data_IF_925409060563
#
_entry.id   IF_925409060563
#
_cell.length_a   1.000
_cell.length_b   1.000
_cell.length_c   1.000
_cell.angle_alpha   90.00
_cell.angle_beta   90.00
_cell.angle_gamma   90.00
#
_symmetry.space_group_name_H-M   'P 1'
#
loop_
_entity.id
_entity.type
_entity.pdbx_description
1 polymer ?
#
# COMPACT_ATOMS: atom_id res chain seq x y z
N UNK A 1 22.33 6.29 -0.77
CA UNK A 1 23.24 6.34 -1.70
C UNK A 1 22.55 7.51 -2.92
N UNK A 2 23.04 8.24 -3.73
CA UNK A 2 22.21 8.48 -4.79
C UNK A 2 21.54 8.21 -5.62
N UNK A 3 20.38 8.23 -5.52
CA UNK A 3 19.54 7.46 -6.33
C UNK A 3 19.11 7.65 -7.99
N UNK A 4 19.39 6.73 -8.68
CA UNK A 4 18.71 7.20 -10.19
C UNK A 4 17.40 7.29 -10.48
N UNK A 5 16.50 6.92 -10.07
CA UNK A 5 15.52 7.26 -9.74
C UNK A 5 15.09 8.50 -9.99
N UNK A 6 14.02 9.28 -10.83
CA UNK A 6 13.45 10.38 -11.00
C UNK A 6 12.48 10.67 -9.61
N UNK A 7 11.61 9.81 -9.16
CA UNK A 7 10.75 9.81 -8.56
C UNK A 7 11.15 10.07 -7.10
N UNK A 8 12.20 9.52 -6.97
CA UNK A 8 12.79 9.11 -5.39
C UNK A 8 13.81 10.62 -5.29
N UNK A 9 14.36 11.31 -6.78
CA UNK A 9 15.06 12.75 -6.43
C UNK A 9 14.34 13.72 -6.28
N UNK A 10 12.80 13.58 -7.38
CA UNK A 10 12.39 14.49 -7.44
C UNK A 10 11.27 14.87 -6.19
N UNK A 11 10.45 13.76 -5.91
CA UNK A 11 9.35 13.79 -5.25
C UNK A 11 9.47 13.18 -3.93
N UNK A 12 9.98 11.94 -3.79
CA UNK A 12 9.94 11.19 -2.76
C UNK A 12 10.94 11.96 -1.85
N UNK A 13 12.16 12.35 -2.12
CA UNK A 13 13.59 12.62 -1.52
C UNK A 13 13.79 13.99 -2.11
N UNK A 14 13.05 14.97 -1.98
CA UNK A 14 13.57 16.07 -2.49
C UNK A 14 14.78 16.87 -1.61
N UNK A 15 15.60 17.18 -2.21
CA UNK A 15 17.08 17.72 -1.26
C UNK A 15 16.69 19.02 -0.79
N UNK A 16 15.57 20.24 -1.42
CA UNK A 16 14.91 21.15 -0.55
C UNK A 16 13.34 21.10 -1.23
N UNK A 17 12.58 21.05 0.11
CA UNK A 17 11.32 21.24 0.07
C UNK A 17 10.44 22.20 -0.86
N UNK A 18 10.89 23.14 -1.10
CA UNK A 18 10.52 24.35 -2.27
C UNK A 18 9.88 23.96 -3.57
N UNK A 19 11.37 23.15 -3.93
CA UNK A 19 10.65 22.75 -5.46
C UNK A 19 9.27 22.12 -5.28
N UNK A 20 8.90 20.67 -5.20
CA UNK A 20 7.82 20.48 -4.61
C UNK A 20 6.48 21.09 -4.48
N UNK A 21 6.91 22.14 -3.91
CA UNK A 21 5.88 22.78 -3.13
C UNK A 21 5.51 24.01 -4.21
N UNK A 22 6.70 24.74 -4.90
CA UNK A 22 5.98 25.48 -5.73
C UNK A 22 5.78 25.12 -6.95
N UNK A 23 6.14 23.74 -7.59
CA UNK A 23 5.50 22.80 -8.32
C UNK A 23 4.11 22.48 -8.03
N UNK A 24 3.57 21.96 -7.16
CA UNK A 24 2.15 22.33 -6.50
C UNK A 24 1.32 23.21 -6.85
N UNK A 25 1.97 24.61 -6.47
CA UNK A 25 1.29 25.86 -6.69
C UNK A 25 1.05 25.81 -7.98
N UNK A 26 1.99 26.18 -8.98
CA UNK A 26 1.79 26.12 -10.18
C UNK A 26 1.02 25.43 -10.92
N UNK A 27 0.63 23.97 -10.61
CA UNK A 27 0.28 22.99 -11.01
C UNK A 27 -1.57 23.70 -10.61
N UNK A 28 -1.82 24.27 -9.50
CA UNK A 28 -3.10 24.38 -8.68
C UNK A 28 -3.28 25.75 -9.35
N UNK A 29 -2.49 26.37 -9.49
CA UNK A 29 -2.78 27.76 -10.46
C UNK A 29 -3.08 27.90 -12.01
N UNK A 30 -2.09 27.15 -12.67
CA UNK A 30 -2.32 27.02 -14.19
C UNK A 30 -3.96 26.93 -14.75
N UNK A 31 -4.94 26.13 -14.09
CA UNK A 31 -6.10 26.25 -15.04
C UNK A 31 -7.03 27.78 -14.24
N UNK A 32 -6.79 28.21 -13.25
CA UNK A 32 -7.63 29.19 -13.16
C UNK A 32 -7.42 30.31 -13.92
N UNK A 33 -5.77 30.53 -13.97
CA UNK A 33 -4.85 31.55 -14.47
C UNK A 33 -4.84 31.81 -15.72
N UNK A 34 -5.49 30.15 -16.63
CA UNK A 34 -5.76 30.62 -18.22
C UNK A 34 -7.39 30.71 -18.11
N UNK A 35 -8.13 30.08 -17.26
CA UNK A 35 -9.46 30.29 -17.78
C UNK A 35 -9.38 31.91 -17.49
N UNK A 36 -8.82 32.66 -16.59
CA UNK A 36 -8.99 34.25 -16.47
C UNK A 36 -8.77 34.86 -17.69
N UNK A 37 -7.62 34.54 -18.09
CA UNK A 37 -6.54 34.90 -19.34
C UNK A 37 -7.60 34.91 -20.67
N UNK A 38 -8.69 33.95 -20.90
CA UNK A 38 -9.66 33.16 -22.25
C UNK A 38 -10.60 33.92 -21.71
N UNK A 39 -11.45 34.52 -19.84
CA UNK A 39 -12.23 35.24 -20.10
C UNK A 39 -13.35 34.38 -19.86
N UNK A 40 -13.11 33.01 -19.63
CA UNK A 40 -13.83 32.11 -19.58
C UNK A 40 -14.46 31.59 -18.15
N UNK A 41 -16.18 32.32 -17.87
CA UNK A 41 -16.16 31.83 -16.53
C UNK A 41 -16.45 30.61 -16.14
N UNK A 42 -15.90 30.01 -15.50
CA UNK A 42 -15.87 29.42 -14.15
C UNK A 42 -16.76 29.42 -13.22
N UNK A 43 -17.89 28.59 -13.39
CA UNK A 43 -19.07 28.26 -12.33
C UNK A 43 -18.96 27.93 -11.31
N UNK A 44 -19.49 28.02 -10.52
CA UNK A 44 -19.83 27.12 -8.99
C UNK A 44 -19.32 25.57 -9.12
N UNK A 45 -20.07 24.97 -10.48
CA UNK A 45 -20.14 23.62 -10.50
C UNK A 45 -18.46 23.10 -11.41
N UNK A 46 -18.35 24.08 -12.36
CA UNK A 46 -17.14 23.69 -13.34
C UNK A 46 -15.76 23.77 -12.64
N UNK A 47 -15.66 24.42 -11.35
CA UNK A 47 -14.47 24.87 -10.77
C UNK A 47 -13.79 23.32 -9.91
N UNK A 48 -14.78 22.82 -9.79
CA UNK A 48 -14.57 21.54 -8.64
C UNK A 48 -14.08 20.29 -9.88
N UNK A 49 -14.64 20.22 -10.97
CA UNK A 49 -14.22 19.35 -12.10
C UNK A 49 -12.37 19.60 -12.72
N UNK A 50 -12.30 20.96 -12.26
CA UNK A 50 -10.82 21.53 -12.52
C UNK A 50 -9.77 20.84 -11.76
N UNK A 51 -10.31 21.40 -10.77
CA UNK A 51 -9.62 21.11 -9.47
C UNK A 51 -9.43 19.25 -9.21
N UNK A 52 -10.21 18.55 -9.80
CA UNK A 52 -9.38 16.84 -10.01
C UNK A 52 -8.17 16.81 -9.98
N UNK A 53 -7.77 17.10 -10.97
CA UNK A 53 -6.20 16.25 -11.27
C UNK A 53 -5.30 17.35 -10.48
N UNK A 54 -5.24 18.48 -10.27
CA UNK A 54 -4.00 19.40 -9.65
C UNK A 54 -4.05 18.90 -7.89
N UNK A 55 -5.73 18.62 -7.66
CA UNK A 55 -5.84 18.44 -6.07
C UNK A 55 -5.16 16.61 -6.08
N UNK A 56 -5.01 15.89 -6.75
CA UNK A 56 -4.48 14.75 -6.89
C UNK A 56 -3.13 14.85 -6.93
N UNK A 57 -2.64 14.92 -7.64
CA UNK A 57 -0.89 15.82 -8.13
C UNK A 57 -0.87 15.84 -6.74
N UNK A 58 -1.42 17.26 -6.12
CA UNK A 58 -0.39 17.68 -4.79
C UNK A 58 -0.89 16.91 -3.47
N UNK A 59 -1.73 15.71 -3.93
CA UNK A 59 -1.78 14.78 -2.65
C UNK A 59 -0.97 14.05 -2.94
N UNK A 60 -0.29 13.24 -4.31
CA UNK A 60 0.52 12.53 -4.31
C UNK A 60 2.15 12.78 -3.98
N UNK A 61 1.91 14.67 -3.91
CA UNK A 61 3.46 15.19 -4.36
C UNK A 61 3.78 15.52 -2.30
N UNK A 62 2.50 15.26 -1.68
CA UNK A 62 2.58 15.65 -0.36
C UNK A 62 2.65 14.36 0.49
N UNK A 63 2.26 12.70 -0.05
CA UNK A 63 2.75 12.10 0.96
C UNK A 63 3.69 11.03 0.12
N UNK A 64 4.42 10.95 -0.66
CA UNK A 64 5.24 10.81 -1.36
C UNK A 64 6.80 10.86 -0.53
N UNK A 65 7.30 11.45 0.52
CA UNK A 65 7.95 11.60 1.10
C UNK A 65 7.68 10.46 2.69
N UNK A 66 6.43 10.50 2.62
CA UNK A 66 5.89 10.16 4.14
C UNK A 66 6.10 7.91 3.72
N UNK A 67 5.56 7.64 2.48
CA UNK A 67 5.44 6.64 1.82
C UNK A 67 6.95 6.27 2.32
N UNK A 68 8.35 6.84 1.60
CA UNK A 68 9.30 6.62 1.58
C UNK A 68 9.80 6.22 2.99
N UNK A 69 9.48 7.14 3.73
CA UNK A 69 10.40 6.96 5.10
C UNK A 69 9.84 5.98 5.66
N UNK A 70 8.73 5.65 5.46
CA UNK A 70 7.80 4.68 6.13
C UNK A 70 8.39 2.73 5.61
N UNK A 71 8.89 3.13 4.44
CA UNK A 71 9.62 1.66 3.51
C UNK A 71 11.01 1.44 4.22
N UNK A 72 11.76 3.25 4.33
CA UNK A 72 13.19 2.95 5.32
C UNK A 72 13.18 2.03 6.13
N UNK A 73 12.13 2.54 7.47
CA UNK A 73 11.95 1.81 8.32
C UNK A 73 11.31 0.33 8.17
N UNK A 74 10.67 -0.34 7.20
CA UNK A 74 10.30 -1.77 6.99
C UNK A 74 11.75 -2.14 6.90
N UNK A 75 12.30 -1.64 5.56
CA UNK A 75 13.75 -2.06 5.32
C UNK A 75 14.58 -2.51 6.47
N UNK A 76 14.83 -1.48 7.11
CA UNK A 76 15.76 -1.38 8.27
C UNK A 76 15.48 -2.73 9.38
N UNK A 77 14.15 -2.84 9.23
CA UNK A 77 13.52 -3.99 10.35
C UNK A 77 13.85 -5.15 10.13
N UNK A 78 13.83 -5.15 8.44
CA UNK A 78 13.56 -6.68 7.49
C UNK A 78 15.35 -7.01 7.69
N UNK A 79 16.27 -5.91 7.42
CA UNK A 79 18.08 -6.03 7.26
C UNK A 79 18.08 -6.86 8.77
N UNK A 80 17.95 -5.97 9.99
CA UNK A 80 17.84 -6.41 11.09
C UNK A 80 17.27 -8.33 11.20
N UNK A 81 17.36 -8.90 10.20
CA UNK A 81 16.72 -10.39 10.22
C UNK A 81 17.67 -10.95 9.54
N UNK A 82 17.92 -10.56 8.26
CA UNK A 82 19.26 -11.18 7.85
C UNK A 82 20.18 -12.02 7.97
N UNK A 83 20.77 -12.74 7.56
CA UNK A 83 21.84 -13.58 8.11
C UNK A 83 23.21 -13.02 6.62
N UNK A 84 22.69 -12.05 5.77
CA UNK A 84 23.47 -12.23 4.70
C UNK A 84 24.28 -10.69 5.03
N UNK A 85 25.65 -10.89 4.19
CA UNK A 85 27.02 -10.53 3.94
C UNK A 85 26.25 -8.61 3.61
N UNK A 86 26.04 -7.75 4.00
CA UNK A 86 25.49 -6.40 3.86
C UNK A 86 26.26 -5.68 2.59
N UNK A 87 27.57 -6.82 1.56
CA UNK A 87 27.98 -6.33 0.55
C UNK A 87 27.24 -6.81 -0.75
N UNK A 88 26.50 -7.90 -0.85
CA UNK A 88 25.64 -8.50 -1.55
C UNK A 88 24.13 -7.70 -1.82
N UNK A 89 23.84 -7.29 -0.83
CA UNK A 89 22.81 -6.47 -0.42
C UNK A 89 22.93 -5.33 -1.22
N UNK A 90 24.35 -4.79 -1.05
CA UNK A 90 24.63 -3.10 -1.41
C UNK A 90 24.47 -3.45 -3.40
N UNK A 91 25.23 -4.49 -3.86
CA UNK A 91 25.28 -4.79 -5.34
C UNK A 91 24.12 -5.04 -5.62
N UNK A 92 23.45 -5.84 -5.22
CA UNK A 92 21.78 -6.11 -5.82
C UNK A 92 20.55 -4.98 -5.72
N UNK A 93 20.86 -3.83 -4.89
CA UNK A 93 20.23 -2.55 -4.95
C UNK A 93 20.22 -1.82 -6.18
N UNK A 94 22.09 -1.65 -6.17
CA UNK A 94 22.38 -0.80 -7.25
C UNK A 94 21.94 -1.31 -8.60
N UNK A 95 22.29 -2.75 -8.74
CA UNK A 95 21.18 -3.08 -9.99
C UNK A 95 20.08 -3.38 -10.47
N UNK A 96 19.20 -3.19 -9.22
CA UNK A 96 17.55 -2.83 -9.38
C UNK A 96 17.86 -1.34 -9.50
N UNK A 97 18.65 -0.01 -8.81
CA UNK A 97 18.11 0.89 -9.09
C UNK A 97 18.44 1.32 -10.68
N UNK A 98 19.87 1.22 -11.15
CA UNK A 98 20.73 1.01 -12.25
C UNK A 98 18.97 0.18 -13.55
N UNK A 99 18.06 -0.53 -13.36
CA UNK A 99 16.87 -0.73 -14.30
C UNK A 99 15.89 0.05 -13.62
N UNK A 100 15.59 1.47 -12.51
CA UNK A 100 14.18 1.96 -12.02
C UNK A 100 13.94 2.88 -12.82
N UNK A 101 14.94 3.39 -13.52
CA UNK A 101 14.29 4.76 -14.02
C UNK A 101 13.46 3.93 -15.55
N UNK A 102 13.94 3.17 -16.09
CA UNK A 102 13.11 2.15 -17.66
C UNK A 102 11.67 2.31 -17.23
N UNK A 103 11.60 1.27 -15.69
CA UNK A 103 10.46 1.04 -15.19
C UNK A 103 9.79 1.83 -14.99
N UNK A 104 9.92 2.95 -14.17
CA UNK A 104 8.77 4.13 -13.81
C UNK A 104 8.52 4.86 -15.23
N UNK A 105 9.48 5.48 -15.89
CA UNK A 105 8.90 6.07 -17.47
C UNK A 105 8.07 4.92 -18.23
N UNK A 106 8.09 3.43 -17.82
CA UNK A 106 6.84 2.57 -18.63
C UNK A 106 6.04 2.30 -18.06
N UNK A 107 6.03 2.67 -16.62
CA UNK A 107 4.53 3.13 -15.57
C UNK A 107 3.73 4.28 -15.59
N UNK A 108 4.50 5.06 -16.22
CA UNK A 108 3.97 6.79 -16.35
C UNK A 108 3.69 6.21 -17.71
N UNK A 109 4.22 5.77 -18.71
CA UNK A 109 3.73 5.62 -19.85
C UNK A 109 2.03 4.51 -20.24
N UNK A 110 2.09 3.53 -18.85
CA UNK A 110 0.50 2.67 -19.09
C UNK A 110 -0.25 3.77 -18.47
N UNK A 111 0.08 4.56 -17.76
CA UNK A 111 -1.20 5.18 -17.14
C UNK A 111 -1.36 6.28 -17.95
N UNK A 112 -0.81 6.79 -18.80
CA UNK A 112 -1.24 7.53 -19.74
C UNK A 112 -2.20 6.70 -21.01
N UNK A 113 -1.62 5.37 -21.18
CA UNK A 113 -2.00 4.99 -22.41
C UNK A 113 -3.64 4.37 -21.48
N UNK A 114 -3.63 4.30 -20.68
CA UNK A 114 -4.69 3.95 -19.54
C UNK A 114 -5.63 4.90 -19.80
N UNK A 115 -5.85 6.23 -19.67
CA UNK A 115 -6.43 7.67 -20.24
C UNK A 115 -5.98 7.73 -21.26
N UNK A 116 -5.49 7.50 -21.99
CA UNK A 116 -5.84 7.48 -23.65
C UNK A 116 -7.16 6.58 -24.18
N UNK A 117 -7.00 5.10 -23.77
CA UNK A 117 -7.81 4.16 -24.14
C UNK A 117 -9.11 4.71 -23.59
N UNK A 118 -9.70 5.18 -22.24
CA UNK A 118 -10.74 5.50 -21.45
C UNK A 118 -11.07 7.29 -21.76
N UNK A 119 -10.26 8.03 -22.13
CA UNK A 119 -10.59 9.32 -21.85
C UNK A 119 -10.58 9.85 -23.17
N UNK A 120 -10.27 9.26 -24.28
CA UNK A 120 -10.71 9.60 -25.92
C UNK A 120 -11.79 10.05 -26.48
N UNK A 121 -12.91 9.72 -25.79
CA UNK A 121 -14.29 10.39 -26.23
C UNK A 121 -14.33 11.56 -26.13
N UNK A 122 -13.37 12.07 -24.65
CA UNK A 122 -13.59 13.53 -24.54
C UNK A 122 -12.57 14.32 -25.52
N UNK A 123 -11.76 13.96 -26.27
CA UNK A 123 -11.06 15.13 -26.43
C UNK A 123 -11.40 15.87 -28.08
N UNK A 124 -12.85 15.13 -28.06
CA UNK A 124 -13.16 16.03 -29.49
C UNK A 124 -13.90 17.14 -29.41
N UNK A 125 -14.38 18.00 -28.48
CA UNK A 125 -15.09 18.59 -27.77
C UNK A 125 -14.47 20.26 -27.18
N UNK A 126 -14.37 21.26 -27.94
CA UNK A 126 -13.75 23.04 -27.84
C UNK A 126 -12.71 22.49 -27.88
N UNK A 127 -11.31 23.54 -28.60
CA UNK A 127 -10.65 24.19 -28.58
C UNK A 127 -10.24 25.49 -27.79
N UNK A 128 -9.86 25.07 -26.50
CA UNK A 128 -9.92 26.22 -25.72
C UNK A 128 -8.18 25.75 -24.90
N UNK A 129 -7.37 26.82 -24.63
CA UNK A 129 -6.30 26.52 -23.79
C UNK A 129 -6.79 25.97 -22.67
N UNK A 130 -7.56 26.17 -22.12
CA UNK A 130 -7.96 26.06 -20.15
C UNK A 130 -8.16 24.02 -20.79
N UNK A 131 -9.09 23.84 -21.77
CA UNK A 131 -9.06 22.63 -21.96
C UNK A 131 -7.48 21.97 -22.28
N UNK A 132 -6.55 22.46 -22.88
CA UNK A 132 -5.49 21.62 -23.23
C UNK A 132 -4.68 21.61 -21.91
N UNK A 133 -4.45 22.70 -21.10
CA UNK A 133 -3.63 22.80 -19.58
C UNK A 133 -4.59 21.69 -18.64
N UNK A 134 -6.49 21.36 -18.71
CA UNK A 134 -6.36 20.55 -18.23
C UNK A 134 -6.04 18.67 -18.34
N UNK A 135 -6.58 19.15 -19.54
CA UNK A 135 -5.80 17.10 -20.51
C UNK A 135 -4.58 17.19 -20.22
N UNK A 136 -3.84 18.06 -19.97
CA UNK A 136 -2.03 18.08 -19.76
C UNK A 136 -1.74 17.90 -18.16
N UNK A 137 -2.40 18.08 -17.35
CA UNK A 137 -2.72 17.59 -16.14
C UNK A 137 -4.05 16.38 -15.36
N UNK A 138 -4.62 16.29 -16.51
CA UNK A 138 -5.04 14.89 -16.42
C UNK A 138 -3.90 13.91 -16.82
N UNK A 139 -3.23 13.73 -18.17
CA UNK A 139 -2.25 13.02 -18.53
C UNK A 139 -0.95 12.97 -17.22
N UNK A 140 -0.89 13.72 -17.14
CA UNK A 140 -0.10 14.35 -15.60
C UNK A 140 -0.49 13.12 -14.51
N UNK A 141 -1.38 13.55 -14.07
CA UNK A 141 -2.45 12.53 -12.85
C UNK A 141 -2.41 10.96 -13.36
N UNK A 142 -2.67 10.84 -14.17
CA UNK A 142 -2.44 9.13 -14.67
C UNK A 142 -1.59 9.24 -14.95
N UNK A 143 -0.40 9.34 -15.27
CA UNK A 143 0.92 8.85 -15.36
C UNK A 143 1.59 8.91 -14.33
N UNK A 144 1.41 9.80 -13.12
CA UNK A 144 2.01 9.77 -12.04
C UNK A 144 1.38 8.69 -10.88
N UNK A 145 0.11 8.44 -11.04
CA UNK A 145 -0.48 7.10 -10.14
C UNK A 145 -0.07 5.83 -11.35
N UNK A 146 0.12 6.03 -12.18
CA UNK A 146 0.69 4.93 -12.95
C UNK A 146 2.26 4.65 -11.96
N UNK A 147 2.77 5.54 -12.00
CA UNK A 147 4.02 5.69 -11.29
C UNK A 147 4.28 4.94 -9.58
N UNK A 148 2.83 5.58 -9.18
CA UNK A 148 2.76 5.20 -7.70
C UNK A 148 2.25 4.32 -7.77
N UNK A 149 1.45 2.97 -8.36
CA UNK A 149 1.41 2.24 -8.41
C UNK A 149 2.26 1.13 -8.80
N UNK A 150 2.72 0.96 -9.80
CA UNK A 150 4.24 0.55 -9.91
C UNK A 150 5.42 0.53 -8.91
N UNK A 151 5.28 1.15 -8.52
CA UNK A 151 6.54 2.04 -6.81
C UNK A 151 5.89 0.86 -5.82
N UNK A 152 4.39 0.79 -5.51
CA UNK A 152 3.79 -0.13 -4.60
C UNK A 152 3.75 -1.46 -5.02
N UNK A 153 3.83 -1.85 -6.37
CA UNK A 153 3.87 -3.35 -6.43
C UNK A 153 5.31 -4.12 -6.68
N UNK A 154 6.55 -3.34 -7.44
CA UNK A 154 7.51 -3.32 -7.35
C UNK A 154 8.64 -3.96 -5.78
N UNK A 155 8.31 -2.94 -5.12
CA UNK A 155 8.40 -2.61 -3.53
C UNK A 155 7.54 -3.54 -2.80
N UNK A 156 6.22 -4.05 -2.68
CA UNK A 156 5.86 -5.16 -2.64
C UNK A 156 6.54 -6.84 -2.99
N UNK A 157 6.65 -6.71 -3.67
CA UNK A 157 7.92 -7.57 -4.20
C UNK A 157 8.89 -7.66 -4.04
N UNK A 158 9.75 -6.77 -3.97
CA UNK A 158 11.17 -6.56 -3.13
C UNK A 158 11.05 -7.40 -2.16
N UNK A 159 10.07 -6.65 -1.09
CA UNK A 159 9.70 -7.68 0.39
C UNK A 159 9.68 -8.52 0.31
N UNK A 160 8.38 -9.33 -0.62
CA UNK A 160 8.25 -10.51 -0.60
C UNK A 160 9.60 -11.59 -1.15
N UNK A 161 10.85 -10.88 -1.77
CA UNK A 161 11.65 -11.39 -2.11
C UNK A 161 12.66 -11.75 -1.03
N UNK A 162 13.01 -10.38 -0.24
CA UNK A 162 13.52 -10.97 1.05
C UNK A 162 13.10 -10.98 2.35
N UNK A 163 11.85 -11.75 1.91
CA UNK A 163 11.09 -12.06 3.03
C UNK A 163 11.22 -13.99 2.90
N UNK A 164 11.86 -14.36 1.55
CA UNK A 164 11.70 -15.65 1.40
C UNK A 164 13.52 -16.06 1.04
N UNK A 165 14.03 -15.46 1.81
CA UNK A 165 15.63 -15.37 2.43
C UNK A 165 15.54 -16.00 3.62
N UNK A 166 16.74 -16.52 3.54
CA UNK A 166 17.16 -17.40 5.20
C UNK A 166 16.82 -16.18 6.30
N UNK A 167 15.63 -16.29 6.58
CA UNK A 167 15.68 -14.99 7.96
C UNK A 167 15.50 -15.97 9.15
N UNK A 168 15.95 -15.82 10.30
CA UNK A 168 15.40 -16.34 11.58
C UNK A 168 14.39 -15.44 12.04
N UNK A 169 13.54 -16.35 12.00
CA UNK A 169 12.29 -15.88 11.97
C UNK A 169 11.67 -16.76 13.42
N UNK A 170 11.43 -16.44 14.45
CA UNK A 170 10.94 -16.52 15.82
C UNK A 170 9.37 -16.44 15.32
N UNK A 171 8.52 -17.78 15.39
CA UNK A 171 6.70 -17.04 15.92
C UNK A 171 5.95 -16.53 16.56
N UNK A 172 7.17 -16.54 17.78
CA UNK A 172 6.90 -15.97 19.15
C UNK A 172 6.67 -14.46 18.98
N UNK A 173 8.22 -13.88 18.36
CA UNK A 173 8.09 -12.63 18.29
C UNK A 173 7.77 -12.21 16.53
N UNK A 174 6.56 -11.48 16.77
CA UNK A 174 6.32 -10.60 15.29
C UNK A 174 6.35 -8.94 15.72
N UNK A 175 6.71 -8.58 16.62
CA UNK A 175 7.41 -7.26 16.59
C UNK A 175 8.04 -6.75 15.16
N UNK A 176 8.79 -7.76 14.82
CA UNK A 176 9.54 -7.19 13.31
C UNK A 176 9.00 -7.23 12.35
N UNK A 177 7.84 -7.81 11.93
CA UNK A 177 6.68 -7.37 11.09
C UNK A 177 5.82 -6.52 10.82
N UNK A 178 5.28 -5.88 12.44
CA UNK A 178 4.53 -4.76 12.94
C UNK A 178 4.62 -3.62 11.80
N UNK A 179 6.10 -3.24 11.61
CA UNK A 179 6.29 -2.53 10.69
C UNK A 179 5.78 -3.02 8.94
N UNK A 180 5.94 -4.05 8.49
CA UNK A 180 5.41 -4.34 7.31
C UNK A 180 3.74 -4.04 7.19
N UNK A 181 3.26 -4.42 8.22
CA UNK A 181 1.72 -4.54 8.72
C UNK A 181 1.47 -2.69 8.60
N UNK A 182 2.30 -1.82 9.40
CA UNK A 182 2.06 -0.27 9.87
C UNK A 182 2.17 0.13 8.17
N UNK A 183 3.12 -0.36 7.11
CA UNK A 183 3.56 0.24 6.22
C UNK A 183 2.57 -0.35 4.89
N UNK A 184 2.25 -1.66 4.98
CA UNK A 184 0.49 -1.73 3.93
C UNK A 184 -0.67 -0.91 4.58
N UNK A 185 -0.64 -0.78 5.60
CA UNK A 185 -1.65 0.22 6.36
C UNK A 185 -1.73 1.34 5.65
N UNK A 186 -0.71 1.97 5.93
CA UNK A 186 -0.57 3.10 5.56
C UNK A 186 -0.59 3.25 3.58
N UNK A 187 -0.22 2.70 2.66
CA UNK A 187 -0.62 2.76 1.56
C UNK A 187 -2.00 2.46 1.35
N UNK A 188 -2.89 1.25 1.92
CA UNK A 188 -4.29 1.10 1.65
C UNK A 188 -4.86 2.69 2.14
N UNK A 189 -4.53 2.90 3.29
CA UNK A 189 -4.57 4.90 3.40
C UNK A 189 -4.50 5.99 2.86
N UNK A 190 -3.40 5.74 2.08
CA UNK A 190 -2.81 6.87 0.67
C UNK A 190 -4.02 6.46 -0.27
N UNK A 191 -4.22 5.34 -1.03
CA UNK A 191 -4.96 5.11 -2.17
C UNK A 191 -7.21 5.75 -1.62
N UNK A 192 -7.06 4.86 -0.11
CA UNK A 192 -8.78 5.08 0.19
C UNK A 192 -8.56 7.14 0.35
N UNK A 193 -7.48 7.77 0.86
CA UNK A 193 -7.75 8.92 0.78
C UNK A 193 -7.60 10.02 -0.80
N UNK A 194 -6.98 8.96 -1.51
CA UNK A 194 -6.96 9.58 -3.17
C UNK A 194 -8.55 8.94 -3.16
N UNK A 195 -9.06 8.05 -3.04
CA UNK A 195 -10.49 8.10 -3.50
C UNK A 195 -11.62 8.82 -3.12
N UNK A 196 -11.23 9.21 -1.68
CA UNK A 196 -11.94 10.15 -0.85
C UNK A 196 -12.25 11.19 -1.43
N UNK A 197 -10.55 11.93 -2.26
CA UNK A 197 -10.84 13.26 -2.56
C UNK A 197 -10.98 13.27 -3.80
N UNK A 198 -10.99 12.31 -4.50
CA UNK A 198 -12.16 12.08 -6.18
C UNK A 198 -13.53 12.61 -5.81
N UNK A 199 -13.98 11.53 -4.74
CA UNK A 199 -15.07 11.42 -4.37
C UNK A 199 -16.10 12.92 -4.56
N UNK A 200 -15.21 14.10 -2.94
CA UNK A 200 -15.40 15.23 -2.92
C UNK A 200 -15.41 16.16 -3.74
N UNK A 201 -14.93 16.18 -4.70
CA UNK A 201 -14.80 16.83 -6.11
C UNK A 201 -15.98 15.97 -7.22
N UNK A 202 -16.41 15.10 -7.85
CA UNK A 202 -17.81 14.48 -7.81
C UNK A 202 -18.67 14.34 -7.37
N UNK A 203 -18.58 14.47 -6.21
CA UNK A 203 -20.18 14.62 -5.08
C UNK A 203 -21.51 15.69 -5.49
N UNK A 204 -20.52 16.85 -5.73
CA UNK A 204 -21.58 18.15 -5.89
C UNK A 204 -22.43 17.47 -7.33
N UNK A 205 -22.25 16.77 -8.60
CA UNK A 205 -23.38 16.49 -8.99
C UNK A 205 -23.90 15.36 -8.96
N UNK A 206 -24.83 15.13 -8.68
CA UNK A 206 -25.99 14.10 -8.20
C UNK A 206 -26.46 12.95 -8.88
N UNK A 207 -26.67 12.96 -10.00
CA UNK A 207 -26.91 12.50 -11.39
C UNK A 207 -25.92 11.72 -12.04
N UNK A 208 -24.60 11.79 -11.02
CA UNK A 208 -23.63 10.89 -11.70
C UNK A 208 -23.26 9.98 -10.73
N UNK A 209 -24.12 10.01 -9.82
CA UNK A 209 -24.04 8.42 -8.95
C UNK A 209 -25.31 8.11 -8.80
N UNK A 210 -26.17 7.93 -9.85
CA UNK A 210 -26.67 7.46 -10.33
C UNK A 210 -26.47 6.34 -11.83
N UNK A 211 -26.28 6.77 -12.55
CA UNK A 211 -24.60 6.03 -13.31
C UNK A 211 -24.39 4.81 -13.11
N UNK A 212 -24.57 3.68 -13.81
CA UNK A 212 -24.10 2.56 -13.38
C UNK A 212 -22.38 2.54 -13.87
N UNK A 213 -22.22 3.32 -15.05
CA UNK A 213 -20.91 3.87 -15.44
C UNK A 213 -20.05 4.07 -13.82
N UNK A 214 -20.91 4.93 -12.76
CA UNK A 214 -19.71 5.86 -12.26
C UNK A 214 -19.28 4.62 -11.42
N UNK A 215 -20.78 3.44 -10.81
CA UNK A 215 -20.34 2.22 -9.88
C UNK A 215 -19.21 1.12 -10.43
N UNK A 216 -19.27 1.33 -12.47
CA UNK A 216 -18.46 0.03 -12.77
C UNK A 216 -16.69 1.12 -12.61
N UNK A 217 -16.54 1.68 -11.88
CA UNK A 217 -15.41 2.11 -12.26
C UNK A 217 -14.60 2.40 -10.24
N UNK A 218 -15.91 3.10 -9.51
CA UNK A 218 -15.93 3.60 -8.40
C UNK A 218 -15.73 2.26 -7.47
N UNK A 219 -16.46 1.22 -7.68
CA UNK A 219 -16.55 0.34 -6.95
C UNK A 219 -15.60 -1.10 -7.14
N UNK A 220 -14.70 -1.15 -7.77
CA UNK A 220 -13.44 -1.66 -8.26
C UNK A 220 -12.13 -0.45 -7.28
N UNK A 221 -12.38 0.34 -8.01
CA UNK A 221 -11.00 1.17 -7.16
C UNK A 221 -11.19 1.56 -5.47
N UNK A 222 -12.39 1.48 -5.09
CA UNK A 222 -13.13 1.29 -3.63
C UNK A 222 -12.45 -0.35 -3.16
N UNK A 223 -12.30 -1.43 -3.67
CA UNK A 223 -12.13 -2.53 -3.40
C UNK A 223 -10.34 -2.80 -3.27
N UNK A 224 -9.69 -1.85 -3.64
CA UNK A 224 -7.82 -1.00 -4.79
C UNK A 224 -7.41 -1.07 -3.00
N UNK A 225 -7.68 -0.85 -1.99
CA UNK A 225 -7.35 -0.74 -0.68
C UNK A 225 -7.03 -2.13 0.15
N UNK A 226 -8.45 -2.73 -0.23
CA UNK A 226 -8.66 -3.87 0.20
C UNK A 226 -7.41 -4.81 -0.47
N UNK A 227 -7.48 -5.10 -1.24
CA UNK A 227 -6.64 -5.91 -2.33
C UNK A 227 -5.36 -5.85 -1.65
N UNK A 228 -4.80 -4.29 -2.02
CA UNK A 228 -3.62 -3.94 -1.67
C UNK A 228 -2.95 -4.10 -0.29
N UNK A 229 -3.91 -3.76 0.74
CA UNK A 229 -3.42 -4.48 2.46
C UNK A 229 -3.33 -5.35 2.16
N UNK A 230 -4.34 -7.05 1.89
CA UNK A 230 -4.30 -8.30 2.27
C UNK A 230 -2.68 -8.45 1.34
N UNK A 231 -2.67 -8.57 0.27
CA UNK A 231 -1.51 -8.84 -1.20
C UNK A 231 -0.28 -8.49 -0.90
N UNK A 232 -0.07 -7.07 0.01
CA UNK A 232 0.97 -6.86 0.97
C UNK A 232 1.54 -7.82 2.12
N UNK A 233 0.82 -8.17 2.45
CA UNK A 233 0.85 -8.92 3.84
C UNK A 233 0.93 -10.19 3.67
N UNK A 234 0.62 -10.97 2.56
CA UNK A 234 0.62 -12.37 2.38
C UNK A 234 2.54 -13.47 2.23
N UNK A 235 3.09 -12.73 1.78
CA UNK A 235 4.12 -13.14 1.58
C UNK A 235 5.00 -13.55 3.36
N UNK A 236 4.44 -12.47 3.93
CA UNK A 236 4.40 -12.27 5.66
C UNK A 236 3.99 -13.35 6.45
N UNK A 237 2.72 -13.29 5.92
CA UNK A 237 1.94 -14.34 6.70
C UNK A 237 2.36 -15.87 6.33
N UNK A 238 2.49 -16.43 4.72
CA UNK A 238 3.11 -17.27 4.44
C UNK A 238 4.48 -18.09 5.18
N UNK A 239 5.55 -16.55 5.43
CA UNK A 239 6.43 -17.22 6.01
C UNK A 239 6.30 -17.21 7.61
N UNK A 240 5.89 -16.62 8.40
CA UNK A 240 5.05 -16.69 9.93
C UNK A 240 4.44 -18.30 9.94
N UNK A 241 3.43 -18.30 8.80
CA UNK A 241 2.49 -20.18 8.94
C UNK A 241 4.05 -20.81 8.68
N UNK A 242 4.77 -21.14 8.00
CA UNK A 242 5.52 -21.94 7.51
C UNK A 242 6.73 -22.25 9.03
N UNK A 243 7.05 -20.98 9.41
CA UNK A 243 7.76 -20.83 10.86
C UNK A 243 7.22 -21.36 11.81
N UNK A 244 5.84 -21.07 12.10
CA UNK A 244 5.33 -21.95 12.74
C UNK A 244 5.03 -23.16 12.64
N UNK A 245 4.50 -23.78 11.22
CA UNK A 245 4.42 -25.08 10.94
C UNK A 245 5.47 -26.59 11.45
N UNK A 246 6.40 -25.34 11.06
CA UNK A 246 8.03 -26.15 11.24
C UNK A 246 8.85 -26.48 12.84
N UNK A 247 8.12 -25.47 13.55
CA UNK A 247 8.33 -25.51 15.19
C UNK A 247 7.77 -26.20 15.69
N UNK A 248 6.11 -26.26 15.19
CA UNK A 248 5.29 -27.01 15.93
C UNK A 248 5.51 -28.53 15.68
N UNK A 249 5.99 -29.13 14.45
CA UNK A 249 6.52 -30.18 13.86
C UNK A 249 7.47 -30.88 14.97
N UNK A 250 8.44 -29.76 15.13
CA UNK A 250 9.53 -30.08 16.23
C UNK A 250 9.33 -30.29 17.47
N UNK A 251 8.55 -29.74 17.90
CA UNK A 251 7.80 -29.74 18.86
C UNK A 251 6.99 -31.04 19.31
N UNK A 252 6.42 -31.70 18.59
CA UNK A 252 5.48 -32.66 18.12
C UNK A 252 6.30 -33.96 18.25
N UNK A 253 7.59 -34.01 17.46
CA UNK A 253 8.46 -35.26 17.51
C UNK A 253 9.25 -35.55 18.69
N UNK A 254 9.43 -34.07 19.75
CA UNK A 254 10.30 -33.69 20.58
C UNK A 254 9.41 -34.75 22.01
N UNK A 255 7.93 -34.46 22.00
CA UNK A 255 6.70 -34.88 22.64
C UNK A 255 6.91 -35.95 22.28
N UNK A 256 6.79 -36.90 21.50
CA UNK A 256 6.80 -38.18 21.46
C UNK A 256 8.30 -39.49 21.31
N UNK A 257 9.45 -38.59 21.65
CA UNK A 257 10.26 -38.55 22.17
C UNK A 257 10.98 -39.02 22.98
N UNK A 258 9.72 -37.67 24.20
CA UNK A 258 10.17 -37.61 25.57
C UNK A 258 9.26 -38.27 26.10
N UNK A 259 8.01 -38.76 25.73
CA UNK A 259 6.77 -39.63 25.84
C UNK A 259 7.46 -41.15 25.95
N UNK A 260 8.17 -41.66 24.81
CA UNK A 260 8.28 -42.71 24.84
C UNK A 260 9.55 -43.32 25.64
N UNK A 261 10.30 -42.47 25.72
CA UNK A 261 11.93 -42.52 27.18
C UNK A 261 11.07 -42.41 28.39
N UNK A 262 9.78 -41.38 28.28
CA UNK A 262 9.13 -41.69 30.02
C UNK A 262 8.61 -42.93 30.15
N UNK A 263 8.26 -43.47 29.12
CA UNK A 263 7.60 -44.96 29.88
C UNK A 263 8.26 -46.14 30.36
N UNK A 264 9.71 -45.85 29.34
CA UNK A 264 10.56 -46.72 29.34
C UNK A 264 11.46 -46.58 30.30
N UNK A 265 11.63 -45.59 31.04
CA UNK A 265 12.28 -45.21 32.29
C UNK A 265 11.30 -45.36 33.25
N UNK A 266 9.84 -45.27 33.42
CA UNK A 266 9.15 -45.86 34.13
C UNK A 266 9.15 -47.16 34.62
N UNK A 267 9.18 -48.28 33.75
CA UNK A 267 8.77 -49.68 33.68
C UNK A 267 10.60 -50.04 33.84
N UNK A 268 11.61 -49.13 33.77
CA UNK A 268 13.06 -49.51 34.91
C UNK A 268 13.11 -49.09 36.08
N UNK A 269 12.30 -48.67 36.59
CA UNK A 269 11.99 -47.62 37.81
C UNK A 269 13.13 -46.70 38.19
N UNK A 270 13.16 -45.80 37.23
CA UNK A 270 14.63 -44.92 36.65
C UNK A 270 13.93 -43.39 37.60
N UNK A 271 14.57 -42.31 38.11
CA UNK A 271 13.99 -41.08 38.01
C UNK A 271 13.20 -40.59 37.29
N UNK A 272 12.13 -39.90 36.82
CA UNK A 272 10.92 -40.02 35.47
C UNK A 272 11.17 -38.01 35.73
N UNK A 273 11.26 -37.31 37.24
CA UNK A 273 10.99 -35.85 37.11
C UNK A 273 11.58 -35.22 35.98
N UNK A 274 12.64 -35.19 35.45
CA UNK A 274 13.41 -34.22 34.78
C UNK A 274 12.47 -34.16 33.54
N UNK A 275 12.30 -35.80 32.48
CA UNK A 275 11.23 -35.49 31.57
C UNK A 275 9.99 -34.81 31.74
N UNK A 276 9.13 -35.08 33.22
CA UNK A 276 7.80 -34.84 32.89
C UNK A 276 8.05 -33.19 33.36
N UNK A 277 8.96 -32.74 33.63
CA UNK A 277 9.61 -30.82 33.31
C UNK A 277 9.27 -30.61 32.26
N UNK A 278 9.73 -31.21 31.05
CA UNK A 278 10.46 -31.05 29.90
C UNK A 278 9.38 -31.66 29.15
N UNK A 279 8.27 -32.19 29.12
CA UNK A 279 6.76 -31.81 28.57
C UNK A 279 5.79 -31.44 29.21
N UNK A 280 5.92 -30.92 30.30
CA UNK A 280 4.99 -29.32 30.37
C UNK A 280 5.84 -28.40 29.81
N UNK A 281 6.99 -28.36 29.67
CA UNK A 281 7.52 -26.97 29.37
C UNK A 281 7.03 -27.34 27.64
N UNK A 282 7.27 -28.49 27.22
CA UNK A 282 6.74 -28.69 25.58
C UNK A 282 5.59 -28.12 24.91
N UNK A 283 4.48 -28.98 26.02
CA UNK A 283 2.73 -28.57 25.69
C UNK A 283 2.71 -27.22 25.91
N UNK A 284 3.53 -26.74 26.50
CA UNK A 284 3.18 -25.11 27.10
C UNK A 284 3.47 -24.13 25.93
N UNK A 285 5.01 -25.00 25.16
CA UNK A 285 5.22 -24.30 24.11
C UNK A 285 4.16 -24.02 23.07
N UNK A 286 4.45 -25.55 22.57
CA UNK A 286 3.67 -25.98 21.54
C UNK A 286 2.08 -25.05 21.70
N UNK A 287 1.29 -25.05 22.84
CA UNK A 287 0.23 -24.45 22.98
C UNK A 287 0.17 -22.94 22.50
N UNK A 288 1.38 -22.06 23.24
CA UNK A 288 2.06 -20.86 22.78
C UNK A 288 1.85 -20.35 21.27
N UNK A 289 2.46 -21.53 20.57
CA UNK A 289 2.80 -21.47 18.66
C UNK A 289 1.54 -21.85 18.23
N UNK A 290 0.41 -23.05 18.60
CA UNK A 290 -0.94 -22.90 17.92
C UNK A 290 -1.37 -21.60 18.35
N UNK A 291 -1.51 -20.37 19.34
CA UNK A 291 -2.08 -19.31 19.72
C UNK A 291 -1.11 -18.02 18.61
N UNK A 292 0.20 -18.54 18.26
CA UNK A 292 0.74 -17.51 17.22
C UNK A 292 -0.22 -17.03 16.13
N UNK A 293 -0.04 -15.59 16.43
CA UNK A 293 -0.22 -14.42 15.34
C UNK A 293 0.58 -15.49 13.71
N UNK A 294 -0.06 -15.54 12.86
CA UNK A 294 0.44 -15.80 11.87
C UNK A 294 -0.03 -14.16 10.15
N UNK A 295 -0.87 -13.88 10.98
CA UNK A 295 -0.91 -12.39 10.25
C UNK A 295 0.09 -11.17 10.98
N UNK A 296 0.49 -10.21 10.18
CA UNK A 296 0.93 -9.25 10.42
C UNK A 296 -0.17 -8.13 11.05
N UNK A 297 -0.75 -8.12 11.32
CA UNK A 297 -2.07 -6.90 11.54
C UNK A 297 -2.22 -7.38 13.35
N UNK A 298 -2.88 -6.12 13.75
CA UNK A 298 -3.71 -6.44 15.27
C UNK A 298 -5.40 -5.82 14.90
N UNK A 299 -6.26 -6.14 15.48
CA UNK A 299 -7.49 -5.87 15.21
C UNK A 299 -7.72 -4.64 14.98
N UNK A 300 -6.99 -3.37 15.53
CA UNK A 300 -7.12 -2.20 15.03
C UNK A 300 -6.47 -1.63 13.49
N UNK A 301 -5.77 -2.04 12.94
CA UNK A 301 -5.28 -2.25 11.92
C UNK A 301 -6.59 -2.29 10.66
N UNK A 302 -7.23 -3.59 10.72
CA UNK A 302 -8.22 -4.02 10.47
C UNK A 302 -9.84 -3.18 10.55
N UNK A 303 -9.94 -2.56 11.72
CA UNK A 303 -11.00 -1.64 11.32
C UNK A 303 -10.69 -0.09 11.17
N UNK A 304 -9.64 0.24 11.24
CA UNK A 304 -9.26 1.56 10.50
C UNK A 304 -9.47 1.31 9.34
N UNK A 305 -8.46 0.12 8.19
CA UNK A 305 -8.93 0.27 6.92
C UNK A 305 -10.68 0.35 6.74
N UNK A 306 -10.65 -0.57 7.80
CA UNK A 306 -12.66 -0.97 7.10
C UNK A 306 -13.43 0.39 7.40
N UNK A 307 -13.15 1.53 8.36
CA UNK A 307 -13.74 1.95 8.74
C UNK A 307 -13.16 3.29 7.66
N UNK A 308 -12.14 3.19 7.13
CA UNK A 308 -11.71 4.61 6.20
C UNK A 308 -12.19 4.00 4.93
N UNK A 309 -12.22 2.91 4.15
CA UNK A 309 -13.28 2.74 3.55
C UNK A 309 -14.44 2.80 3.45
N UNK A 310 -15.31 2.38 4.38
CA UNK A 310 -16.47 2.96 4.40
C UNK A 310 -17.06 4.02 4.59
N UNK A 311 -16.28 4.75 5.32
CA UNK A 311 -16.87 6.42 5.65
C UNK A 311 -16.96 7.42 4.37
N UNK A 312 -16.34 7.06 2.79
CA UNK A 312 -16.54 7.62 1.90
C UNK A 312 -17.90 7.07 1.04
N UNK A 313 -17.62 5.58 1.51
CA UNK A 313 -19.15 4.86 0.78
C UNK A 313 -20.19 5.35 1.28
N UNK A 314 -20.76 5.84 2.71
CA UNK A 314 -21.20 5.27 3.26
C UNK A 314 -22.04 7.23 3.92
N UNK A 315 -21.06 8.13 3.26
CA UNK A 315 -21.02 9.27 2.91
C UNK A 315 -22.20 9.59 1.15
N UNK A 316 -21.48 8.59 0.43
CA UNK A 316 -22.11 8.91 -0.96
C UNK A 316 -23.66 8.08 -0.51
N UNK A 317 -23.97 7.04 -0.30
CA UNK A 317 -24.84 6.28 0.39
C UNK A 317 -26.32 7.35 0.78
N UNK A 318 -25.19 7.73 1.56
CA UNK A 318 -25.89 8.78 2.42
C UNK A 318 -26.97 9.68 1.73
N UNK A 319 -26.28 10.41 0.90
CA UNK A 319 -27.25 11.82 -0.03
C UNK A 319 -27.82 10.73 -0.97
N UNK A 320 -27.15 9.63 -1.74
CA UNK A 320 -28.59 8.94 -2.73
C UNK A 320 -29.60 9.23 -1.11
N UNK A 321 -29.75 8.32 -0.73
CA UNK A 321 -30.98 8.59 0.29
C UNK A 321 -31.53 9.48 0.80
N UNK A 322 -31.19 10.71 1.01
CA UNK A 322 -31.75 11.74 1.22
C UNK A 322 -31.84 12.42 0.17
N UNK A 323 -32.02 12.43 -1.12
CA UNK A 323 -31.91 12.95 -2.69
C UNK A 323 -33.01 12.22 -2.14
N UNK A 324 -33.45 10.77 -2.63
CA UNK A 324 -34.35 9.57 -2.57
C UNK A 324 -35.55 10.43 -1.74
N UNK A 325 -35.24 10.82 -0.77
CA UNK A 325 -36.72 11.33 0.26
C UNK A 325 -37.41 12.68 -0.04
N UNK A 326 -36.31 13.58 -0.69
CA UNK A 326 -36.52 14.85 -1.19
C UNK A 326 -37.41 15.13 -2.63
N UNK A 327 -37.78 13.70 -3.06
CA UNK A 327 -37.98 13.55 -4.40
C UNK A 327 -39.99 12.81 -3.67
#
# INVERSE_FOLDING_TARGET
MPTTSLWDRYIARPKKPWGPIAAVLVIVAAPFLVAWLEGADLTLEAWRGVMIPPAIIAYIFLLAPRLVAMEDRVMTALRALMEEDPATLAREAQEAEAKALTRELLAFGAGLAFYLVFGLRNLGQTQSWTQAVLSFETFAMYGLLGVVIYGSTDRTRGFGAMLRRNLRVDPLDVAPFDAVGRHSLALALVFVGGITLSLVFVWVTPAVLILTEFWLVYAPLAAMPFVIFFVNMLPTHRLLARARDRDLRRVDLLIREDCAALVSKAEEGQEVAGLSQRLLALTAYESRLLQARTWPYDTAMLRTVFVSVLVPGGTVVGRLVLEALNR
#
